data_IF_617075280816
#
_entry.id   IF_617075280816
#
_cell.length_a   1.000
_cell.length_b   1.000
_cell.length_c   1.000
_cell.angle_alpha   90.00
_cell.angle_beta   90.00
_cell.angle_gamma   90.00
#
_symmetry.space_group_name_H-M   'P 1'
#
loop_
_entity.id
_entity.type
_entity.pdbx_description
1 polymer ?
#
# COMPACT_ATOMS: atom_id res chain seq x y z
N UNK A 1 -6.47 1.43 -18.06
CA UNK A 1 -5.65 1.80 -17.33
C UNK A 1 -6.29 2.25 -15.98
N UNK A 2 -7.06 3.77 -15.92
CA UNK A 2 -7.80 4.35 -14.64
C UNK A 2 -9.12 3.62 -13.96
N UNK A 3 -9.83 2.34 -14.57
CA UNK A 3 -10.24 1.31 -14.22
C UNK A 3 -9.55 1.02 -13.02
N UNK A 4 -8.61 0.41 -13.45
CA UNK A 4 -7.69 -0.88 -13.01
C UNK A 4 -6.98 -0.03 -11.26
N UNK A 5 -6.53 1.25 -11.91
CA UNK A 5 -6.37 2.11 -10.25
C UNK A 5 -7.53 2.47 -10.00
N UNK A 6 -8.49 2.25 -9.60
CA UNK A 6 -10.05 2.75 -9.17
C UNK A 6 -10.68 1.47 -8.37
N UNK A 7 -10.24 -0.19 -8.68
CA UNK A 7 -10.36 -0.92 -8.53
C UNK A 7 -9.31 -1.94 -7.29
N UNK A 8 -8.16 -1.15 -7.40
CA UNK A 8 -6.85 -1.52 -6.71
C UNK A 8 -6.12 -0.54 -5.06
N UNK A 9 -6.07 0.39 -5.60
CA UNK A 9 -5.54 1.18 -4.84
C UNK A 9 -5.87 2.59 -4.72
N UNK A 10 -7.02 3.27 -5.83
CA UNK A 10 -7.64 4.60 -5.57
C UNK A 10 -8.29 4.39 -4.17
N UNK A 11 -8.76 3.79 -3.20
CA UNK A 11 -9.59 3.61 -2.03
C UNK A 11 -8.19 4.32 -1.05
N UNK A 12 -6.96 3.84 -1.35
CA UNK A 12 -5.90 4.43 0.27
C UNK A 12 -5.52 5.51 -0.39
N UNK A 13 -5.53 5.70 -1.63
CA UNK A 13 -5.15 7.37 -1.79
C UNK A 13 -6.29 8.11 -1.37
N UNK A 14 -7.61 7.92 -1.87
CA UNK A 14 -8.95 8.98 -1.15
C UNK A 14 -8.60 9.16 0.41
N UNK A 15 -7.88 7.98 1.20
CA UNK A 15 -8.16 8.03 2.91
C UNK A 15 -7.26 8.45 3.11
N UNK A 16 -5.80 8.53 2.55
CA UNK A 16 -4.83 9.52 2.86
C UNK A 16 -5.30 10.72 2.61
N UNK A 17 -5.77 11.21 1.20
CA UNK A 17 -6.56 12.39 1.18
C UNK A 17 -7.07 13.19 2.43
N UNK A 18 -8.03 12.18 2.81
CA UNK A 18 -9.04 12.76 4.19
C UNK A 18 -8.21 12.83 5.57
N UNK A 19 -7.66 11.58 5.51
CA UNK A 19 -6.73 11.88 7.08
C UNK A 19 -5.48 12.30 6.80
N UNK A 20 -5.18 12.60 5.37
CA UNK A 20 -3.70 13.23 6.14
C UNK A 20 -2.58 12.39 6.30
N UNK A 21 -2.73 10.97 6.14
CA UNK A 21 -1.95 9.57 5.94
C UNK A 21 -1.00 9.50 4.57
N UNK A 22 0.10 8.45 4.83
CA UNK A 22 0.85 7.97 4.17
C UNK A 22 0.94 6.36 3.49
N UNK A 23 -0.28 5.83 3.56
CA UNK A 23 -0.59 4.34 3.27
C UNK A 23 -0.44 3.96 2.39
N UNK A 24 -0.64 4.71 1.04
CA UNK A 24 -0.40 4.53 0.05
C UNK A 24 1.12 4.30 -0.53
N UNK A 25 2.21 5.61 0.47
CA UNK A 25 3.57 5.14 -0.07
C UNK A 25 4.27 4.43 1.37
N UNK A 26 3.41 4.26 2.05
CA UNK A 26 3.62 3.08 3.07
C UNK A 26 3.77 1.35 2.56
N UNK A 27 2.67 1.39 1.89
CA UNK A 27 2.22 0.12 0.41
C UNK A 27 3.38 -0.31 -0.23
N UNK A 28 3.63 1.05 -1.06
CA UNK A 28 4.37 1.20 -1.80
C UNK A 28 6.09 0.61 -1.37
N UNK A 29 6.64 0.81 -0.56
CA UNK A 29 7.70 0.85 -0.13
C UNK A 29 7.84 -0.73 0.64
N UNK A 30 6.40 -1.09 1.45
CA UNK A 30 6.59 -2.22 1.55
C UNK A 30 6.69 -3.30 0.81
N UNK A 31 6.01 -3.32 -0.36
CA UNK A 31 5.77 -3.61 -1.61
C UNK A 31 7.22 -4.01 -2.12
N UNK A 32 7.80 -2.77 -2.36
CA UNK A 32 9.03 -2.64 -3.04
C UNK A 32 10.25 -3.42 -1.97
N UNK A 33 9.90 -3.77 -0.66
CA UNK A 33 10.41 -4.72 0.14
C UNK A 33 10.52 -6.00 0.40
N UNK A 34 9.40 -6.27 -1.13
CA UNK A 34 9.54 -7.93 -1.09
C UNK A 34 8.26 -8.45 0.04
N UNK A 35 7.38 -7.63 0.69
CA UNK A 35 6.76 -7.67 2.14
C UNK A 35 7.80 -8.23 3.47
N UNK A 36 8.30 -7.77 3.29
CA UNK A 36 9.90 -7.37 4.48
C UNK A 36 9.50 -6.32 5.24
N UNK A 37 8.47 -6.96 6.59
CA UNK A 37 7.92 -5.52 7.20
C UNK A 37 9.27 -4.95 8.11
N UNK A 38 10.58 -5.77 8.83
CA UNK A 38 11.99 -5.04 8.77
C UNK A 38 12.42 -4.17 7.78
N UNK A 39 12.90 -4.46 7.02
CA UNK A 39 13.18 -3.66 5.83
C UNK A 39 12.47 -2.42 5.20
N UNK A 40 11.48 -2.74 5.21
CA UNK A 40 10.32 -1.24 5.15
C UNK A 40 10.46 -0.41 6.03
N UNK A 41 10.11 -1.14 7.01
CA UNK A 41 10.06 0.16 8.18
C UNK A 41 11.15 0.88 8.71
N UNK A 42 12.65 0.10 8.45
CA UNK A 42 13.58 0.75 8.20
C UNK A 42 13.81 1.85 7.52
N UNK A 43 13.10 1.65 6.02
CA UNK A 43 13.41 2.67 4.66
C UNK A 43 12.25 3.74 5.13
N UNK A 44 10.83 3.31 6.06
CA UNK A 44 9.90 4.52 6.17
C UNK A 44 10.77 5.02 7.60
N UNK A 45 11.55 5.00 8.31
CA UNK A 45 12.27 5.28 9.51
C UNK A 45 10.98 5.66 10.08
N UNK A 46 10.17 4.64 10.60
CA UNK A 46 9.03 4.03 11.80
C UNK A 46 9.53 2.77 12.36
N UNK A 47 8.70 3.14 13.55
CA UNK A 47 8.81 1.77 14.23
C UNK A 47 7.76 0.26 13.92
N UNK A 48 8.55 -0.70 13.39
CA UNK A 48 7.75 -2.10 13.62
C UNK A 48 6.61 -2.35 13.72
N UNK A 49 6.35 -1.62 15.13
CA UNK A 49 4.38 -1.42 15.31
C UNK A 49 3.54 -0.65 14.52
N UNK A 50 4.33 0.56 14.54
CA UNK A 50 3.81 1.38 13.40
C UNK A 50 3.34 0.89 12.05
N UNK A 51 4.64 0.57 11.25
CA UNK A 51 4.15 -0.17 10.17
C UNK A 51 3.21 -1.43 10.40
N UNK A 52 3.08 -2.38 11.10
CA UNK A 52 2.19 -3.32 11.09
C UNK A 52 0.83 -2.92 11.60
N UNK A 53 0.65 -1.79 12.56
CA UNK A 53 -0.74 -1.25 12.43
C UNK A 53 -1.08 -0.75 11.07
N UNK A 54 0.04 0.22 10.50
CA UNK A 54 -0.45 0.44 9.02
C UNK A 54 -0.81 -0.62 7.81
N UNK A 55 -0.17 -1.34 8.39
CA UNK A 55 -0.35 -2.80 7.00
C UNK A 55 -1.58 -3.61 7.57
N UNK A 56 -2.27 -3.35 8.20
CA UNK A 56 -3.07 -3.49 8.87
C UNK A 56 -4.24 -3.37 8.64
N UNK A 57 -4.30 -1.46 9.14
CA UNK A 57 -5.67 -0.91 8.21
C UNK A 57 -5.19 -0.95 6.59
N UNK A 58 -4.18 -1.05 5.68
CA UNK A 58 -4.42 -1.53 4.68
C UNK A 58 -5.15 -2.48 3.98
N UNK A 59 -4.79 -3.18 4.69
CA UNK A 59 -5.55 -4.68 4.83
C UNK A 59 -7.13 -4.65 5.00
N UNK A 60 -7.65 -3.91 5.92
CA UNK A 60 -8.96 -3.40 6.72
C UNK A 60 -9.59 -2.46 4.91
N UNK A 61 -8.97 -1.39 4.70
CA UNK A 61 -9.57 -0.39 3.88
C UNK A 61 -9.78 -1.23 2.58
N UNK A 62 -8.53 -2.00 1.91
CA UNK A 62 -8.68 -2.81 1.19
C UNK A 62 -9.51 -4.01 0.91
N UNK A 63 -10.04 -4.51 2.51
CA UNK A 63 -10.27 -6.15 2.18
C UNK A 63 -9.82 -7.06 1.67
N UNK A 64 -8.07 -6.86 2.12
CA UNK A 64 -7.24 -8.24 1.05
C UNK A 64 -6.46 -8.69 2.56
N UNK A 65 -5.85 -9.60 2.14
CA UNK A 65 -4.52 -10.47 2.29
C UNK A 65 -3.40 -9.73 2.27
N UNK A 66 -2.03 -9.05 2.55
CA UNK A 66 -0.84 -8.80 2.17
C UNK A 66 -0.03 -10.33 2.41
N UNK A 67 -0.28 -10.78 3.03
CA UNK A 67 0.23 -12.36 2.87
C UNK A 67 0.33 -13.17 1.73
N UNK A 68 -0.73 -12.70 0.84
CA UNK A 68 -0.89 -12.97 -0.76
C UNK A 68 0.08 -12.63 -1.08
N UNK A 69 0.77 -13.30 -2.68
CA UNK A 69 1.39 -12.90 -3.73
C UNK A 69 1.22 -12.17 -4.67
N UNK A 70 0.07 -13.00 -4.51
CA UNK A 70 -1.27 -12.46 -6.19
C UNK A 70 -1.66 -11.18 -5.70
N UNK A 71 -2.09 -10.95 -4.33
CA UNK A 71 -2.91 -9.70 -4.18
C UNK A 71 -1.36 -8.71 -4.03
N UNK A 72 -0.85 -9.03 -3.63
CA UNK A 72 0.90 -8.15 -3.61
C UNK A 72 1.10 -7.66 -5.21
N UNK A 73 1.24 -8.32 -5.92
CA UNK A 73 1.64 -8.10 -7.34
C UNK A 73 0.11 -7.19 -8.21
N UNK A 74 -0.96 -7.40 -7.57
CA UNK A 74 -2.17 -6.84 -8.33
C UNK A 74 -2.04 -5.40 -7.94
N UNK A 75 -1.66 -5.47 -6.37
CA UNK A 75 -1.66 -3.70 -5.50
C UNK A 75 -0.52 -3.34 -6.21
N UNK A 76 1.00 -4.22 -6.52
CA UNK A 76 2.19 -3.40 -7.38
C UNK A 76 2.15 -2.82 -8.14
N UNK A 77 0.95 -3.43 -9.24
CA UNK A 77 0.80 -3.06 -10.54
C UNK A 77 -0.14 -1.52 -10.25
N UNK A 78 -1.21 -1.66 -9.58
CA UNK A 78 -2.43 -0.77 -9.14
C UNK A 78 -1.75 0.74 -8.86
N UNK A 79 0.01 1.04 -8.35
CA UNK A 79 0.55 1.70 -7.77
C UNK A 79 1.16 2.32 -9.08
N UNK A 80 1.70 1.28 -9.92
CA UNK A 80 2.83 1.85 -11.26
C UNK A 80 1.45 2.07 -12.10
N UNK A 81 0.43 1.76 -12.34
CA UNK A 81 -0.74 2.53 -13.03
C UNK A 81 -0.65 3.41 -12.67
N UNK A 82 -1.09 3.83 -11.42
CA UNK A 82 -1.06 5.45 -10.83
C UNK A 82 -0.40 6.33 -11.34
N UNK A 83 0.93 6.09 -11.28
CA UNK A 83 1.79 7.05 -11.92
C UNK A 83 1.66 7.06 -13.50
N UNK A 84 0.90 6.66 -14.02
CA UNK A 84 0.46 6.96 -15.23
C UNK A 84 -0.58 7.05 -16.00
N UNK A 85 -1.47 7.43 -15.06
CA UNK A 85 -2.79 8.08 -15.05
C UNK A 85 -2.68 9.21 -14.45
N UNK A 86 -2.38 9.68 -13.28
CA UNK A 86 -1.70 10.97 -12.68
C UNK A 86 -0.68 11.35 -13.00
#
# INVERSE_FOLDING_TARGET
>A
MKAYYRETVAKLVEYDLRHRTSLAHTLEVFLGSYGNKKEAAAKLFVHRNTLSRQIKKIEELLGVDLNDKEVRFRLQLGLKVRHLVL
#
